data_IF_388224422383
#
_entry.id   IF_388224422383
#
_cell.length_a   1.000
_cell.length_b   1.000
_cell.length_c   1.000
_cell.angle_alpha   90.00
_cell.angle_beta   90.00
_cell.angle_gamma   90.00
#
_symmetry.space_group_name_H-M   'P 1'
#
loop_
_entity.id
_entity.type
_entity.pdbx_description
1 polymer ?
#
# COMPACT_ATOMS: atom_id res chain seq x y z
N UNK A 1 6.36 8.57 -6.77
CA UNK A 1 5.56 7.01 -6.83
C UNK A 1 6.40 6.46 -6.09
N UNK A 2 6.37 5.86 -5.24
CA UNK A 2 7.31 5.06 -4.87
C UNK A 2 6.23 3.52 -4.35
N UNK A 3 7.11 2.26 -5.98
CA UNK A 3 6.64 0.93 -5.87
C UNK A 3 7.14 0.55 -4.77
N UNK A 4 6.35 -0.37 -3.80
CA UNK A 4 7.21 -0.92 -3.20
C UNK A 4 6.67 -2.60 -3.74
N UNK A 5 7.59 -3.38 -3.96
CA UNK A 5 7.44 -5.28 -4.36
C UNK A 5 7.76 -5.99 -3.03
N UNK A 6 6.81 -6.75 -2.98
CA UNK A 6 6.88 -8.10 -1.98
C UNK A 6 6.59 -9.45 -2.55
N UNK A 7 7.37 -10.12 -2.74
CA UNK A 7 6.85 -11.16 -3.00
C UNK A 7 6.56 -11.69 -4.53
N UNK A 8 7.20 -10.62 -5.25
CA UNK A 8 6.12 -10.23 -6.92
C UNK A 8 4.68 -9.67 -7.18
N UNK A 9 4.15 -9.57 -5.76
CA UNK A 9 3.09 -7.77 -5.48
C UNK A 9 3.77 -6.73 -6.05
N UNK A 10 3.46 -6.34 -7.10
CA UNK A 10 3.71 -4.39 -6.48
C UNK A 10 2.55 -3.59 -5.95
N UNK A 11 2.72 -3.11 -4.76
CA UNK A 11 2.04 -2.24 -4.01
C UNK A 11 1.62 -1.08 -4.64
N UNK A 12 1.17 -0.15 -4.91
CA UNK A 12 1.35 1.72 -4.57
C UNK A 12 0.77 1.83 -3.37
N UNK A 13 1.92 3.02 -2.73
CA UNK A 13 1.29 3.85 -1.64
C UNK A 13 0.84 4.85 -1.68
N UNK A 14 -0.08 5.39 -0.91
CA UNK A 14 -0.61 6.91 -1.36
C UNK A 14 -1.00 7.18 0.33
N UNK A 15 -0.63 8.44 0.61
CA UNK A 15 -0.95 8.72 1.87
C UNK A 15 -2.54 9.69 2.20
N UNK A 16 -3.52 9.21 2.99
CA UNK A 16 -4.57 9.53 3.13
C UNK A 16 -4.73 10.52 4.28
N UNK A 17 -5.35 11.65 3.89
CA UNK A 17 -5.21 13.30 4.79
C UNK A 17 -6.07 12.94 5.78
N UNK A 18 -7.11 11.83 5.19
CA UNK A 18 -8.80 12.04 6.13
C UNK A 18 -8.10 10.90 7.50
N UNK A 19 -7.48 10.28 7.27
CA UNK A 19 -7.03 9.20 8.24
C UNK A 19 -6.06 9.06 8.84
N UNK A 20 -4.74 10.15 8.42
CA UNK A 20 -3.16 10.48 8.65
C UNK A 20 -3.01 8.96 8.15
N UNK A 21 -3.30 7.89 7.76
CA UNK A 21 -2.34 7.24 6.99
C UNK A 21 -2.22 6.72 6.19
N UNK A 22 -0.52 6.15 5.73
CA UNK A 22 -1.06 5.54 4.15
C UNK A 22 -1.81 4.41 4.36
N UNK A 23 -2.11 4.42 2.84
CA UNK A 23 -2.58 3.53 1.95
C UNK A 23 -1.97 2.30 1.62
N UNK A 24 -1.69 1.39 1.04
CA UNK A 24 -1.43 0.64 0.04
C UNK A 24 -2.23 -0.24 -0.57
N UNK A 25 -2.13 -0.34 -2.16
CA UNK A 25 -2.83 -0.90 -2.76
C UNK A 25 -2.01 -2.06 -3.60
N UNK A 26 -2.52 -3.23 -3.22
CA UNK A 26 -1.79 -4.64 -4.12
C UNK A 26 -2.43 -4.37 -5.55
N UNK A 27 -1.47 -4.39 -6.51
CA UNK A 27 -1.89 -4.49 -7.99
C UNK A 27 -1.65 -6.11 -8.33
N UNK A 28 -2.31 -6.46 -9.27
CA UNK A 28 -2.29 -7.74 -9.94
C UNK A 28 -2.94 -9.33 -9.15
N UNK A 29 -3.70 -8.68 -7.92
CA UNK A 29 -4.80 -9.54 -7.29
C UNK A 29 -6.57 -9.34 -7.64
N UNK A 30 -6.84 -10.13 -8.26
CA UNK A 30 -8.53 -10.48 -8.73
C UNK A 30 -9.15 -10.18 -7.50
N UNK A 31 -9.07 -8.73 -6.69
CA UNK A 31 -9.98 -8.50 -5.98
C UNK A 31 -9.27 -7.19 -5.43
N UNK A 32 -8.52 -6.59 -5.42
CA UNK A 32 -7.39 -5.82 -4.82
C UNK A 32 -7.76 -6.06 -3.51
N UNK A 33 -6.43 -5.40 -2.88
CA UNK A 33 -5.75 -5.68 -1.52
C UNK A 33 -5.60 -4.43 -1.03
N UNK A 34 -6.42 -3.40 -0.36
CA UNK A 34 -5.89 -2.69 0.30
C UNK A 34 -5.48 -2.74 1.86
N UNK A 35 -4.13 -2.17 2.39
CA UNK A 35 -3.62 -1.96 3.51
C UNK A 35 -3.17 -1.07 4.23
N UNK A 36 -3.50 -0.37 5.23
CA UNK A 36 -3.02 0.91 5.79
C UNK A 36 -2.18 0.85 6.67
N UNK A 37 -1.25 2.03 6.94
CA UNK A 37 -0.17 1.57 8.67
C UNK A 37 0.26 3.13 8.24
N UNK A 38 0.98 3.14 9.62
CA UNK A 38 0.95 4.81 10.12
C UNK A 38 2.61 5.25 9.17
N UNK A 39 3.23 4.04 8.75
CA UNK A 39 4.40 4.86 8.20
C UNK A 39 4.56 3.50 7.10
N UNK A 40 5.53 4.13 6.17
CA UNK A 40 6.07 2.85 5.01
C UNK A 40 6.40 1.96 5.24
N UNK A 41 7.34 1.80 5.96
CA UNK A 41 7.86 0.67 6.93
C UNK A 41 7.01 -0.22 7.55
N UNK A 42 6.06 -0.04 7.68
CA UNK A 42 4.89 -0.66 8.70
C UNK A 42 3.78 -1.32 7.54
N UNK A 43 3.84 -1.07 6.61
CA UNK A 43 2.94 -1.48 4.91
C UNK A 43 3.91 -3.23 4.48
N UNK A 44 3.94 -3.89 5.47
CA UNK A 44 4.83 -4.83 5.31
C UNK A 44 4.04 -6.36 4.96
#
# INVERSE_FOLDING_TARGET
MNVMTVDNYHATIEFDPDLDLFRGEILGLNGGADFYGKNPEELR
#
